data_IF_709641967810
#
_entry.id   IF_709641967810
#
_cell.length_a   1.000
_cell.length_b   1.000
_cell.length_c   1.000
_cell.angle_alpha   90.00
_cell.angle_beta   90.00
_cell.angle_gamma   90.00
#
_symmetry.space_group_name_H-M   'P 1'
#
loop_
_entity.id
_entity.type
_entity.pdbx_description
1 polymer ?
#
# COMPACT_ATOMS: atom_id res chain seq x y z
N UNK A 1 -6.64 46.51 -21.25
CA UNK A 1 -5.87 46.39 -20.54
C UNK A 1 -6.16 45.23 -19.39
N UNK A 2 -5.23 44.73 -19.19
CA UNK A 2 -6.03 43.74 -18.39
C UNK A 2 -5.39 43.69 -17.02
N UNK A 3 -6.13 43.72 -15.81
CA UNK A 3 -5.45 43.37 -14.13
C UNK A 3 -5.80 41.87 -14.13
N UNK A 4 -4.96 40.82 -13.26
CA UNK A 4 -4.95 39.89 -13.18
C UNK A 4 -4.00 39.26 -11.51
N UNK A 5 -4.41 38.59 -10.65
CA UNK A 5 -3.62 38.41 -9.41
C UNK A 5 -2.02 37.87 -10.05
N UNK A 6 -1.21 38.21 -9.07
CA UNK A 6 0.58 38.11 -8.98
C UNK A 6 0.63 36.25 -8.96
N UNK A 7 0.20 35.71 -9.76
CA UNK A 7 0.68 34.03 -9.60
C UNK A 7 1.92 33.82 -9.44
N UNK A 8 2.23 32.70 -8.51
CA UNK A 8 4.03 32.51 -8.08
C UNK A 8 3.45 31.16 -9.35
N UNK A 9 4.64 31.13 -10.26
CA UNK A 9 4.53 30.32 -11.05
C UNK A 9 6.07 29.60 -10.51
N UNK A 10 5.78 28.07 -10.69
CA UNK A 10 6.93 26.92 -10.47
C UNK A 10 7.77 26.87 -11.38
N UNK A 11 8.66 26.27 -11.83
CA UNK A 11 9.33 25.37 -12.83
C UNK A 11 8.96 24.12 -12.58
N UNK A 12 8.30 23.70 -13.88
CA UNK A 12 7.80 22.07 -14.00
C UNK A 12 8.72 21.15 -13.74
N UNK A 13 8.81 20.69 -12.10
CA UNK A 13 9.54 19.79 -11.60
C UNK A 13 9.26 18.43 -12.12
N UNK A 14 9.58 17.81 -13.06
CA UNK A 14 9.27 16.44 -13.77
C UNK A 14 10.50 15.33 -12.68
N UNK A 15 9.72 14.32 -12.13
CA UNK A 15 10.88 13.21 -11.55
C UNK A 15 12.22 13.25 -12.06
N UNK A 16 13.43 13.72 -11.66
CA UNK A 16 14.53 12.70 -11.81
C UNK A 16 14.64 11.64 -11.79
N UNK A 17 13.62 10.98 -11.95
CA UNK A 17 13.96 9.19 -11.42
C UNK A 17 14.03 8.48 -13.05
N UNK A 18 15.33 7.51 -13.34
CA UNK A 18 15.18 7.17 -14.74
C UNK A 18 14.45 6.17 -15.19
N UNK A 19 13.41 5.77 -14.37
CA UNK A 19 12.76 5.59 -15.19
C UNK A 19 10.88 6.30 -15.87
N UNK A 20 10.94 7.68 -14.90
CA UNK A 20 9.83 8.16 -14.81
C UNK A 20 9.76 7.96 -16.82
N UNK A 21 11.06 9.23 -17.35
CA UNK A 21 11.11 9.63 -18.40
C UNK A 21 11.04 8.68 -19.49
N UNK A 22 11.37 7.62 -19.35
CA UNK A 22 11.32 6.12 -20.46
C UNK A 22 10.38 5.49 -20.49
N UNK A 23 9.39 5.37 -19.32
CA UNK A 23 8.46 3.94 -19.04
C UNK A 23 6.73 4.78 -18.63
N UNK A 24 7.22 5.82 -17.89
CA UNK A 24 6.08 5.99 -16.79
C UNK A 24 5.71 7.38 -17.09
N UNK A 25 6.13 8.72 -17.85
CA UNK A 25 5.99 9.63 -18.57
C UNK A 25 4.14 9.76 -18.85
N UNK A 26 3.93 9.01 -20.12
CA UNK A 26 2.93 9.10 -20.83
C UNK A 26 1.88 8.80 -19.60
N UNK A 27 1.62 7.74 -18.74
CA UNK A 27 0.12 7.53 -18.14
C UNK A 27 0.09 8.59 -16.89
N UNK A 28 1.68 9.51 -16.64
CA UNK A 28 1.35 10.15 -15.62
C UNK A 28 0.58 11.70 -16.05
N UNK A 29 1.08 12.15 -17.50
CA UNK A 29 0.49 13.05 -18.34
C UNK A 29 -1.16 12.54 -18.67
N UNK A 30 -1.49 11.56 -18.70
CA UNK A 30 -2.66 11.09 -18.97
C UNK A 30 -3.80 11.43 -17.41
N UNK A 31 -3.34 11.38 -16.81
CA UNK A 31 -3.74 11.65 -14.96
C UNK A 31 -3.32 12.92 -14.96
N UNK A 32 -2.89 13.69 -15.29
CA UNK A 32 -2.52 14.94 -15.19
C UNK A 32 -1.70 14.54 -13.55
N UNK A 33 -0.60 13.78 -13.17
CA UNK A 33 0.01 13.64 -12.52
C UNK A 33 1.21 14.96 -12.30
N UNK A 34 1.49 15.58 -12.97
CA UNK A 34 2.33 16.57 -13.14
C UNK A 34 2.06 17.65 -12.50
N UNK A 35 0.53 18.38 -13.24
CA UNK A 35 0.22 19.13 -12.26
C UNK A 35 -0.24 19.51 -11.07
N UNK A 36 -0.76 18.24 -9.93
CA UNK A 36 -0.92 17.74 -9.04
C UNK A 36 0.20 17.73 -8.31
N UNK A 37 1.38 17.67 -8.64
CA UNK A 37 3.15 17.68 -8.19
C UNK A 37 3.08 18.93 -8.05
N UNK A 38 3.06 19.65 -9.03
CA UNK A 38 3.18 20.95 -8.43
C UNK A 38 2.29 22.08 -7.38
N UNK A 39 1.35 21.36 -7.13
CA UNK A 39 0.43 21.64 -5.95
C UNK A 39 1.95 21.28 -4.86
N UNK A 40 2.47 20.55 -4.55
CA UNK A 40 3.23 19.28 -3.22
C UNK A 40 2.63 18.70 -2.64
N UNK A 41 3.18 17.94 -1.91
CA UNK A 41 2.62 16.27 -1.54
C UNK A 41 1.35 16.50 -0.12
N UNK A 42 0.70 18.19 -0.24
CA UNK A 42 -0.13 17.91 1.17
C UNK A 42 0.65 18.47 2.55
N UNK A 43 -0.40 18.48 3.31
CA UNK A 43 1.04 19.44 4.43
C UNK A 43 0.62 17.89 5.88
N UNK A 44 0.62 16.70 5.45
CA UNK A 44 0.45 16.01 5.98
C UNK A 44 0.43 14.57 5.26
N UNK A 45 1.14 13.25 5.18
CA UNK A 45 0.94 12.14 4.41
C UNK A 45 0.33 11.44 4.94
N UNK A 46 -0.08 10.87 3.62
CA UNK A 46 -1.71 10.46 4.03
C UNK A 46 -0.86 8.60 4.14
N UNK A 47 -1.88 7.96 5.19
CA UNK A 47 -1.30 6.44 5.04
C UNK A 47 -1.79 5.80 4.38
N UNK A 48 -1.39 4.66 3.44
CA UNK A 48 -1.89 3.75 2.34
C UNK A 48 -1.51 2.68 2.52
N UNK A 49 -2.53 2.29 2.98
CA UNK A 49 -2.63 0.35 3.04
C UNK A 49 -2.14 -0.42 1.80
N UNK A 50 -1.67 -1.52 1.52
CA UNK A 50 -1.30 -1.84 0.26
C UNK A 50 -1.64 -3.63 0.81
N UNK A 51 -3.17 -3.84 0.51
CA UNK A 51 -3.29 -5.32 1.09
C UNK A 51 -3.11 -6.14 -0.16
N UNK A 52 -1.79 -6.87 -0.11
CA UNK A 52 -1.19 -7.78 -1.24
C UNK A 52 -0.48 -8.71 -0.76
N UNK A 53 0.80 -9.22 -1.23
CA UNK A 53 1.97 -10.27 -1.54
C UNK A 53 2.75 -9.68 -0.51
N UNK A 54 2.66 -8.72 0.13
CA UNK A 54 3.37 -8.38 1.08
C UNK A 54 3.97 -7.09 0.13
N UNK A 55 5.30 -6.50 1.20
CA UNK A 55 6.16 -5.24 0.61
C UNK A 55 7.82 -5.90 0.87
N UNK A 56 8.54 -5.91 -0.19
CA UNK A 56 10.07 -5.18 -0.18
C UNK A 56 10.16 -3.78 0.82
N UNK A 57 9.87 -4.00 1.87
CA UNK A 57 10.61 -2.99 2.75
C UNK A 57 11.75 -2.22 2.78
N UNK A 58 12.79 -3.01 2.43
CA UNK A 58 14.42 -2.75 1.92
C UNK A 58 14.83 -2.66 0.86
N UNK A 59 13.53 -2.08 0.12
CA UNK A 59 13.61 -1.69 -1.36
C UNK A 59 14.60 -0.56 -1.41
N UNK A 60 14.83 0.33 -1.91
CA UNK A 60 15.87 1.50 -1.84
C UNK A 60 14.65 2.56 -2.49
N UNK A 61 14.20 2.00 -3.24
CA UNK A 61 12.83 3.43 -3.81
C UNK A 61 11.72 3.23 -2.63
N UNK A 62 11.41 2.48 -1.87
CA UNK A 62 10.32 2.06 -0.79
C UNK A 62 10.76 1.99 0.86
N UNK A 63 12.01 2.14 1.09
CA UNK A 63 12.53 2.02 2.61
C UNK A 63 12.11 3.47 3.24
N UNK A 64 12.02 4.48 2.81
CA UNK A 64 11.60 5.44 3.48
C UNK A 64 10.41 5.92 2.96
N UNK A 65 9.13 5.39 2.57
CA UNK A 65 8.03 5.28 2.57
C UNK A 65 7.01 4.29 3.43
N UNK A 66 7.40 3.66 4.52
CA UNK A 66 7.57 2.43 5.02
C UNK A 66 6.92 2.93 6.37
N UNK A 67 5.16 2.48 6.51
CA UNK A 67 4.97 2.91 7.75
C UNK A 67 5.44 2.03 9.10
N UNK A 68 5.59 3.14 10.31
CA UNK A 68 6.03 2.48 11.02
C UNK A 68 4.97 2.61 12.43
N UNK A 69 4.54 1.12 12.66
CA UNK A 69 3.59 1.06 14.28
C UNK A 69 4.50 1.99 15.10
N UNK A 70 4.12 2.88 15.62
CA UNK A 70 4.69 4.16 17.12
C UNK A 70 4.16 3.35 18.24
N UNK A 71 3.46 2.34 18.21
CA UNK A 71 2.70 1.60 19.28
C UNK A 71 3.47 -0.03 19.82
N UNK A 72 4.05 0.01 18.65
CA UNK A 72 4.99 -1.47 18.86
C UNK A 72 6.51 -1.29 19.85
N UNK A 73 7.23 -2.20 20.35
CA UNK A 73 8.29 -2.31 20.65
C UNK A 73 9.19 -3.49 20.18
N UNK A 74 10.19 -3.14 19.06
CA UNK A 74 10.82 -4.00 17.98
C UNK A 74 11.22 -5.12 18.69
N UNK A 75 10.77 -6.57 18.81
CA UNK A 75 11.44 -7.76 18.71
C UNK A 75 11.11 -8.03 20.25
N UNK A 76 10.16 -7.84 20.92
CA UNK A 76 10.02 -8.45 22.41
C UNK A 76 8.99 -9.44 22.35
N UNK A 77 8.84 -10.16 21.63
CA UNK A 77 7.73 -11.10 21.25
C UNK A 77 6.37 -10.70 21.88
N UNK A 78 6.13 -9.75 21.78
CA UNK A 78 4.41 -9.06 22.47
C UNK A 78 3.56 -8.23 21.76
N UNK A 79 2.23 -8.45 21.42
CA UNK A 79 1.33 -7.27 20.63
C UNK A 79 1.11 -6.33 21.79
N UNK A 80 1.94 -4.82 21.55
CA UNK A 80 2.29 -4.10 22.70
C UNK A 80 0.75 -3.05 22.66
N UNK A 81 0.27 -2.81 21.24
CA UNK A 81 -1.00 -2.29 21.34
C UNK A 81 -2.11 -2.86 20.73
N UNK A 82 -2.23 -4.73 21.47
CA UNK A 82 -3.54 -5.40 21.72
C UNK A 82 -3.93 -5.53 19.70
N UNK A 83 -3.40 -5.15 19.33
CA UNK A 83 -3.95 -5.14 17.59
C UNK A 83 -4.11 -7.19 16.76
N UNK A 84 -4.05 -7.70 17.63
CA UNK A 84 -3.62 -8.94 17.39
C UNK A 84 -2.62 -9.61 16.02
N UNK A 85 -0.93 -8.37 16.19
CA UNK A 85 -0.31 -8.74 14.98
C UNK A 85 1.09 -8.32 15.97
N UNK A 86 1.67 -9.59 16.56
CA UNK A 86 3.13 -9.44 16.85
C UNK A 86 4.05 -8.97 16.68
N UNK A 87 4.74 -7.78 17.54
CA UNK A 87 5.95 -7.31 16.61
C UNK A 87 5.70 -6.44 15.24
N UNK A 88 4.51 -5.64 14.86
CA UNK A 88 3.95 -5.53 13.30
C UNK A 88 4.93 -3.78 13.38
N UNK A 89 5.87 -3.92 13.67
CA UNK A 89 6.06 -2.34 13.50
C UNK A 89 6.36 -1.80 12.00
N UNK A 90 6.21 -2.57 10.65
CA UNK A 90 6.35 -2.29 9.71
C UNK A 90 4.51 -2.36 9.02
N UNK A 91 3.58 -3.17 9.50
CA UNK A 91 2.68 -4.08 9.03
C UNK A 91 2.50 -5.47 9.97
N UNK A 92 1.10 -5.73 8.99
CA UNK A 92 0.97 -7.20 9.39
C UNK A 92 0.73 -8.59 8.27
N UNK A 93 1.49 -9.85 8.34
CA UNK A 93 1.32 -10.62 7.49
C UNK A 93 -0.14 -11.56 8.37
N UNK A 94 -1.19 -11.71 7.20
CA UNK A 94 -2.15 -12.65 7.75
C UNK A 94 -2.13 -13.84 7.27
N UNK A 95 -1.36 -14.19 6.53
CA UNK A 95 -1.16 -15.16 5.19
C UNK A 95 -1.21 -16.46 6.49
N UNK A 96 -1.93 -17.64 6.38
CA UNK A 96 -1.97 -18.82 6.56
C UNK A 96 -1.10 -19.87 5.40
N UNK A 97 0.01 -20.18 5.21
CA UNK A 97 0.35 -20.72 4.11
C UNK A 97 0.06 -21.69 3.20
N UNK A 98 -0.32 -22.56 4.63
CA UNK A 98 -0.81 -24.09 4.21
C UNK A 98 -2.15 -24.10 3.66
N UNK A 99 -2.98 -23.06 4.02
CA UNK A 99 -4.65 -22.89 3.47
C UNK A 99 -4.82 -22.14 2.19
N UNK A 100 -3.43 -21.06 2.08
CA UNK A 100 -3.49 -20.29 0.94
C UNK A 100 -3.20 -21.23 -0.41
N UNK A 101 -2.26 -21.68 -0.30
CA UNK A 101 -1.40 -22.34 -1.36
C UNK A 101 -0.78 -23.68 -0.73
N UNK A 102 -0.64 -24.69 -1.07
CA UNK A 102 0.12 -26.11 -0.87
C UNK A 102 1.64 -25.89 -1.31
N UNK A 103 1.96 -24.83 -2.37
CA UNK A 103 3.34 -24.47 -2.96
C UNK A 103 4.19 -23.64 -1.97
N UNK A 104 3.36 -22.82 -1.07
CA UNK A 104 3.59 -21.64 0.05
C UNK A 104 4.10 -22.45 1.75
N UNK A 105 4.05 -23.53 1.79
CA UNK A 105 4.80 -24.31 2.45
C UNK A 105 5.79 -24.18 3.02
N UNK A 106 6.01 -24.15 4.69
CA UNK A 106 7.72 -22.99 5.06
C UNK A 106 7.83 -21.60 4.82
N UNK A 107 6.81 -21.15 4.12
CA UNK A 107 6.34 -19.65 4.40
C UNK A 107 5.99 -19.42 5.96
N UNK A 108 6.95 -18.15 6.76
CA UNK A 108 6.17 -17.43 8.25
C UNK A 108 4.24 -17.51 8.29
N UNK A 109 3.92 -18.26 9.03
CA UNK A 109 2.36 -18.34 9.32
C UNK A 109 2.30 -16.54 9.54
N UNK A 110 0.67 -16.15 9.60
CA UNK A 110 0.02 -14.94 10.14
C UNK A 110 -0.61 -15.53 11.14
N UNK A 111 -0.86 -14.40 11.77
CA UNK A 111 -0.82 -13.50 12.16
C UNK A 111 0.64 -13.03 12.71
N UNK A 112 1.70 -12.14 11.84
CA UNK A 112 2.71 -11.76 12.14
C UNK A 112 3.75 -10.84 11.53
N UNK A 113 4.55 -10.09 11.86
CA UNK A 113 5.47 -9.04 11.59
C UNK A 113 6.22 -9.36 10.28
N UNK A 114 6.22 -10.27 9.63
CA UNK A 114 6.82 -10.74 8.09
C UNK A 114 5.85 -10.17 6.87
N UNK A 115 6.55 -8.93 6.80
CA UNK A 115 5.72 -8.54 5.45
C UNK A 115 6.54 -8.84 4.56
N UNK A 116 7.44 -9.40 4.13
CA UNK A 116 8.03 -9.91 3.39
C UNK A 116 7.27 -10.20 1.89
N UNK A 117 7.45 -9.56 0.89
CA UNK A 117 6.76 -9.84 -0.68
C UNK A 117 8.01 -10.80 -0.86
N UNK A 118 7.06 -11.74 -1.27
CA UNK A 118 7.46 -13.33 -1.63
C UNK A 118 6.92 -13.52 -3.34
N UNK A 119 6.39 -13.00 -3.22
CA UNK A 119 6.18 -13.02 -5.11
C UNK A 119 6.19 -12.11 -5.70
N UNK A 120 6.46 -10.87 -5.63
CA UNK A 120 6.88 -9.45 -6.14
C UNK A 120 5.74 -8.55 -6.39
N UNK A 121 3.80 -8.98 -6.17
CA UNK A 121 2.91 -8.08 -6.83
C UNK A 121 2.98 -6.92 -5.93
N UNK A 122 2.69 -7.34 -4.52
CA UNK A 122 2.60 -6.22 -3.72
C UNK A 122 3.71 -4.95 -3.93
N UNK A 123 4.90 -5.73 -3.95
CA UNK A 123 6.39 -4.45 -4.24
C UNK A 123 5.86 -3.57 -5.03
N UNK A 124 5.46 -4.16 -6.44
CA UNK A 124 5.56 -3.26 -7.57
C UNK A 124 3.83 -2.56 -7.80
N UNK A 125 3.04 -3.00 -7.21
CA UNK A 125 1.74 -2.17 -6.42
C UNK A 125 2.15 -0.89 -5.60
N UNK A 126 2.79 -1.24 -4.83
CA UNK A 126 3.65 -0.06 -3.64
C UNK A 126 4.12 0.83 -4.17
N UNK A 127 4.97 0.97 -5.15
CA UNK A 127 6.10 1.45 -6.29
C UNK A 127 5.00 2.52 -7.47
N UNK A 128 3.84 1.87 -7.68
CA UNK A 128 2.78 2.81 -8.19
C UNK A 128 2.48 3.83 -7.38
N UNK A 129 1.70 3.46 -6.43
CA UNK A 129 1.18 3.90 -5.01
C UNK A 129 2.35 5.22 -4.96
N UNK A 130 3.42 5.01 -4.58
CA UNK A 130 4.07 5.97 -3.49
C UNK A 130 5.45 5.63 -3.57
N UNK A 131 6.02 5.29 -4.66
CA UNK A 131 7.97 5.33 -4.44
C UNK A 131 8.23 6.58 -4.40
N UNK A 132 9.34 6.73 -3.89
CA UNK A 132 10.06 7.87 -3.57
C UNK A 132 10.82 8.78 -4.67
N UNK A 133 9.79 9.69 -4.81
CA UNK A 133 9.96 10.35 -6.20
C UNK A 133 11.37 11.58 -6.05
N UNK A 134 12.37 11.80 -7.18
CA UNK A 134 13.05 12.38 -7.06
C UNK A 134 14.50 12.46 -6.60
N UNK A 135 14.39 11.21 -6.19
CA UNK A 135 15.59 10.24 -5.20
C UNK A 135 16.76 10.07 -6.52
N UNK A 136 16.63 9.99 -7.68
CA UNK A 136 17.46 9.76 -8.56
C UNK A 136 17.47 8.04 -8.99
N UNK A 137 16.73 7.18 -8.41
CA UNK A 137 16.14 5.89 -8.45
C UNK A 137 15.10 5.30 -9.01
N UNK A 138 15.14 4.35 -9.71
CA UNK A 138 13.94 3.48 -9.80
C UNK A 138 12.87 4.58 -10.79
N UNK A 139 11.72 5.00 -10.05
CA UNK A 139 10.66 5.04 -10.52
C UNK A 139 9.77 6.41 -9.62
N UNK A 140 8.78 7.21 -10.25
CA UNK A 140 8.71 8.03 -9.59
C UNK A 140 6.67 7.31 -8.66
N UNK A 141 6.51 7.44 -7.56
CA UNK A 141 5.27 7.42 -7.66
C UNK A 141 3.96 8.28 -7.45
N UNK A 142 3.12 7.64 -7.77
CA UNK A 142 1.79 8.24 -7.85
C UNK A 142 1.51 9.91 -6.97
N UNK A 143 1.86 9.23 -5.52
CA UNK A 143 1.09 10.13 -4.67
C UNK A 143 2.73 10.09 -3.66
N UNK A 144 3.74 10.83 -4.04
CA UNK A 144 5.41 10.79 -3.18
C UNK A 144 5.08 11.55 -1.77
N UNK A 145 3.62 11.82 -1.18
CA UNK A 145 3.75 12.00 0.18
C UNK A 145 3.28 11.33 0.93
N UNK A 146 2.89 10.07 0.24
CA UNK A 146 2.09 8.85 1.42
C UNK A 146 3.56 7.68 1.71
N UNK A 147 2.76 7.78 3.15
CA UNK A 147 3.42 6.27 3.85
C UNK A 147 2.42 5.60 3.81
N UNK A 148 3.08 4.26 3.07
CA UNK A 148 2.81 2.69 2.96
C UNK A 148 2.42 2.12 4.13
N UNK A 149 1.55 1.16 4.10
CA UNK A 149 1.50 0.23 5.05
C UNK A 149 1.32 -1.23 4.61
N UNK A 150 2.20 -1.91 4.53
CA UNK A 150 2.37 -2.97 4.25
C UNK A 150 1.20 -4.33 4.62
N UNK A 151 0.30 -4.76 3.92
CA UNK A 151 -0.31 -5.83 4.57
C UNK A 151 -0.86 -6.95 3.95
N UNK A 152 -0.06 -7.73 4.48
CA UNK A 152 -0.05 -9.42 3.32
C UNK A 152 -0.71 -10.18 3.79
N UNK A 153 -1.64 -10.15 2.62
CA UNK A 153 -3.20 -11.06 2.58
C UNK A 153 -3.17 -11.99 1.56
N UNK A 154 -2.26 -12.13 0.43
CA UNK A 154 -2.12 -12.94 -0.44
C UNK A 154 -0.68 -13.45 -0.27
N UNK A 155 -0.65 -15.02 -0.64
CA UNK A 155 0.61 -15.86 -0.13
C UNK A 155 1.28 -15.72 -1.42
N UNK A 156 2.84 -16.53 -1.16
CA UNK A 156 3.78 -16.64 -2.71
C UNK A 156 3.42 -16.43 -4.30
N UNK A 157 2.38 -17.29 -4.32
CA UNK A 157 1.43 -17.86 -5.57
C UNK A 157 0.59 -16.18 -6.20
N UNK A 158 0.37 -15.81 -5.21
CA UNK A 158 -1.00 -14.61 -5.23
C UNK A 158 -2.13 -15.02 -4.99
N UNK A 159 -2.39 -16.38 -4.02
CA UNK A 159 -3.51 -16.53 -3.07
C UNK A 159 -3.88 -15.83 -2.35
N UNK A 160 -5.46 -15.64 -1.63
CA UNK A 160 -5.52 -15.83 -0.22
C UNK A 160 -7.13 -15.96 -0.23
N UNK A 161 -6.91 -16.20 1.49
CA UNK A 161 -8.25 -16.60 1.56
C UNK A 161 -9.04 -15.78 2.12
N UNK A 162 -10.37 -15.35 1.97
CA UNK A 162 -11.55 -14.38 2.46
C UNK A 162 -11.10 -14.17 3.70
N UNK A 163 -10.73 -15.03 4.33
CA UNK A 163 -10.66 -14.72 5.91
C UNK A 163 -9.50 -13.64 6.39
N UNK A 164 -8.27 -14.02 5.63
CA UNK A 164 -6.99 -13.35 5.74
C UNK A 164 -7.27 -11.82 5.47
N UNK A 165 -8.23 -11.61 3.94
CA UNK A 165 -8.37 -10.60 3.59
C UNK A 165 -9.29 -9.61 5.09
N UNK A 166 -10.40 -9.88 4.84
CA UNK A 166 -10.93 -9.32 6.10
C UNK A 166 -9.98 -9.11 6.90
N UNK A 167 -9.39 -10.29 7.96
CA UNK A 167 -8.67 -9.50 9.14
C UNK A 167 -7.42 -8.09 8.44
N UNK A 168 -6.96 -8.35 7.28
CA UNK A 168 -6.29 -6.99 6.78
C UNK A 168 -6.72 -6.26 6.37
N UNK A 169 -8.15 -6.31 6.10
CA UNK A 169 -9.06 -4.56 5.88
C UNK A 169 -9.24 -4.52 7.71
N UNK A 170 -9.97 -4.98 8.53
CA UNK A 170 -9.60 -4.61 9.39
C UNK A 170 -8.59 -4.07 9.94
N UNK A 171 -7.48 -5.09 10.24
CA UNK A 171 -6.21 -4.17 10.94
C UNK A 171 -5.31 -2.86 10.08
N UNK A 172 -5.84 -3.04 8.78
CA UNK A 172 -5.43 -1.61 7.90
C UNK A 172 -6.35 -0.31 8.36
N UNK A 173 -7.41 -0.47 8.91
CA UNK A 173 -8.46 0.50 9.03
C UNK A 173 -8.36 0.91 10.69
N UNK A 174 -8.12 -0.25 11.57
CA UNK A 174 -8.03 -0.11 13.07
C UNK A 174 -6.97 0.47 13.03
N UNK A 175 -5.56 0.54 12.36
CA UNK A 175 -4.33 1.28 12.20
C UNK A 175 -4.21 2.70 11.61
N UNK A 176 -5.46 2.95 11.39
CA UNK A 176 -5.65 4.49 10.98
C UNK A 176 -5.57 4.65 9.32
N UNK A 177 -5.50 3.78 8.19
CA UNK A 177 -5.07 4.01 7.25
C UNK A 177 -6.34 4.65 6.83
N UNK A 178 -5.88 5.51 5.71
CA UNK A 178 -6.84 6.94 4.62
C UNK A 178 -7.19 5.83 3.80
N UNK A 179 -6.71 5.07 3.03
CA UNK A 179 -6.97 4.57 1.88
C UNK A 179 -6.64 3.25 1.83
N UNK A 180 -7.40 2.22 1.38
CA UNK A 180 -7.11 1.01 1.70
C UNK A 180 -6.91 0.41 0.15
N UNK A 181 -5.50 -0.18 -0.63
CA UNK A 181 -5.50 -0.65 -1.85
C UNK A 181 -5.51 -2.09 -2.01
N UNK A 182 -6.54 -2.60 -2.77
CA UNK A 182 -6.56 -4.34 -2.74
C UNK A 182 -6.61 -4.52 -4.41
N UNK A 183 -5.24 -4.82 -5.17
CA UNK A 183 -5.27 -5.01 -6.70
C UNK A 183 -5.47 -6.46 -6.29
N UNK A 184 -6.22 -7.14 -6.03
CA UNK A 184 -6.99 -8.61 -6.24
C UNK A 184 -8.31 -8.93 -6.63
N UNK A 185 -8.74 -9.90 -7.08
CA UNK A 185 -10.13 -10.06 -7.07
C UNK A 185 -10.51 -11.60 -6.74
N UNK A 186 -11.95 -12.04 -7.15
CA UNK A 186 -12.30 -13.27 -7.19
C UNK A 186 -13.79 -13.04 -7.40
N UNK A 187 -13.80 -14.01 -8.10
CA UNK A 187 -15.95 -14.90 -8.72
C UNK A 187 -16.36 -14.94 -7.70
N UNK A 188 -16.48 -14.44 -6.70
CA UNK A 188 -17.53 -15.71 -5.21
C UNK A 188 -17.55 -14.39 -4.33
N UNK A 189 -18.77 -14.24 -3.98
CA UNK A 189 -18.82 -13.29 -3.07
C UNK A 189 -18.64 -14.12 -1.39
N UNK A 190 -18.40 -13.22 -0.45
CA UNK A 190 -18.13 -13.02 0.85
C UNK A 190 -18.94 -12.23 1.43
N UNK A 191 -19.69 -12.65 2.74
CA UNK A 191 -20.50 -12.02 3.93
C UNK A 191 -19.16 -11.08 4.17
N UNK A 192 -18.16 -11.76 4.86
CA UNK A 192 -17.18 -12.10 5.66
C UNK A 192 -16.20 -10.63 5.26
N UNK A 193 -15.60 -10.88 3.91
CA UNK A 193 -15.06 -9.62 3.50
C UNK A 193 -15.83 -8.28 2.94
N UNK A 194 -17.47 -8.61 2.92
CA UNK A 194 -18.55 -7.45 2.95
C UNK A 194 -18.41 -6.78 3.99
N UNK A 195 -18.90 -7.38 5.40
CA UNK A 195 -18.73 -6.76 6.40
C UNK A 195 -17.46 -6.38 7.22
N UNK A 196 -16.54 -6.79 6.91
CA UNK A 196 -15.24 -5.71 6.72
C UNK A 196 -15.10 -4.50 6.22
N UNK A 197 -15.31 -5.03 4.47
CA UNK A 197 -15.44 -3.22 3.62
C UNK A 197 -16.57 -2.57 4.45
N UNK A 198 -17.63 -2.57 4.84
CA UNK A 198 -18.74 -2.05 5.74
C UNK A 198 -18.14 -1.13 6.76
N UNK A 199 -17.75 -1.93 7.74
CA UNK A 199 -16.58 -1.91 9.42
C UNK A 199 -15.69 -0.70 8.46
N UNK A 200 -14.83 -0.97 7.45
CA UNK A 200 -14.05 -0.08 7.60
C UNK A 200 -13.96 1.66 6.36
N UNK A 201 -15.00 1.06 6.04
CA UNK A 201 -15.89 2.30 5.54
C UNK A 201 -16.69 3.46 6.57
N UNK A 202 -17.50 2.83 7.06
CA UNK A 202 -18.55 3.22 7.76
C UNK A 202 -18.48 3.86 8.93
N UNK A 203 -17.30 2.87 10.14
CA UNK A 203 -16.52 3.09 10.91
C UNK A 203 -15.45 4.10 10.70
N UNK A 204 -14.21 3.64 10.05
CA UNK A 204 -13.49 4.12 10.00
C UNK A 204 -13.22 5.42 8.99
N UNK A 205 -14.00 5.06 8.31
CA UNK A 205 -14.02 6.61 7.35
C UNK A 205 -12.95 6.08 5.89
N UNK A 206 -12.45 4.94 5.50
CA UNK A 206 -11.39 4.48 5.12
C UNK A 206 -11.93 4.46 3.42
N UNK A 207 -11.11 5.28 2.10
CA UNK A 207 -11.48 5.17 0.93
C UNK A 207 -11.10 3.64 0.57
N UNK A 208 -11.85 2.89 0.07
CA UNK A 208 -11.61 1.10 -0.54
C UNK A 208 -11.35 1.79 -1.77
N UNK A 209 -9.99 0.57 -2.49
CA UNK A 209 -10.03 0.91 -3.57
C UNK A 209 -9.42 -0.68 -4.50
N UNK A 210 -10.52 -0.56 -5.30
CA UNK A 210 -10.26 -2.41 -5.53
C UNK A 210 -9.82 -2.18 -7.43
N UNK A 211 -9.17 -3.15 -7.83
CA UNK A 211 -9.04 -3.76 -9.08
C UNK A 211 -10.51 -4.37 -9.70
N UNK A 212 -10.77 -4.24 -11.06
CA UNK A 212 -11.89 -4.78 -11.35
C UNK A 212 -11.96 -6.05 -11.87
N UNK A 213 -10.92 -6.39 -11.77
CA UNK A 213 -10.68 -7.91 -12.62
C UNK A 213 -10.56 -8.07 -14.00
N UNK A 214 -9.37 -9.16 -14.24
CA UNK A 214 -8.65 -9.32 -16.02
C UNK A 214 -9.17 -9.92 -16.63
N UNK A 215 -10.60 -10.77 -16.64
CA UNK A 215 -11.61 -11.59 -17.22
C UNK A 215 -12.39 -10.53 -17.63
N UNK A 216 -12.59 -10.18 -18.55
CA UNK A 216 -14.05 -9.32 -18.83
C UNK A 216 -14.75 -10.51 -19.79
#
# INVERSE_FOLDING_TARGET
EYAEPNYILRAVGRPNDPMYAAHQRWYYELIEAPAAWDLGPGAQPALVAVLDTGIDIAHPDLAGKIWVNGAEIAGNAVDDDGNGCVDDVHGCNFVEPGTADPACVGRPPGPSSDVTDDDGHGTFVAGIVGAATNNAQGVAGTADGVVLMPVKVLACTGGGTAADIAAGILYAAENGAQVINMSFGGHLESDTIRDAIETAHDDYGVVLVAATGNTA
#
